data_IF_718842697989
#
_entry.id   IF_718842697989
#
_cell.length_a   1.000
_cell.length_b   1.000
_cell.length_c   1.000
_cell.angle_alpha   90.00
_cell.angle_beta   90.00
_cell.angle_gamma   90.00
#
_symmetry.space_group_name_H-M   'P 1'
#
loop_
_entity.id
_entity.type
_entity.pdbx_description
1 polymer ?
#
# COMPACT_ATOMS: atom_id res chain seq x y z
N UNK A 1 -14.48 0.44 25.46
CA UNK A 1 -13.46 -0.26 24.38
C UNK A 1 -13.92 0.35 23.01
N UNK A 2 -12.91 1.29 22.20
CA UNK A 2 -12.96 1.68 21.26
C UNK A 2 -12.47 0.63 20.23
N UNK A 3 -13.81 0.28 19.27
CA UNK A 3 -13.29 -0.49 18.29
C UNK A 3 -12.41 0.01 17.39
N UNK A 4 -11.56 -0.94 16.80
CA UNK A 4 -10.82 -0.17 15.65
C UNK A 4 -11.06 -1.15 14.57
N UNK A 5 -11.18 0.06 13.91
CA UNK A 5 -11.04 -0.16 12.25
C UNK A 5 -10.12 -1.17 11.56
N UNK A 6 -10.48 -2.39 11.02
CA UNK A 6 -9.51 -2.92 10.39
C UNK A 6 -9.17 -3.25 8.81
N UNK A 7 -8.28 -4.08 8.31
CA UNK A 7 -8.31 -3.62 6.83
C UNK A 7 -9.60 -4.09 5.69
N UNK A 8 -10.44 -5.14 6.56
CA UNK A 8 -11.34 -5.24 5.80
C UNK A 8 -12.17 -4.69 5.82
N UNK A 9 -12.71 -4.12 7.02
CA UNK A 9 -13.55 -3.03 7.27
C UNK A 9 -13.74 -1.75 6.02
N UNK A 10 -12.14 -1.58 6.39
CA UNK A 10 -11.96 -0.07 5.83
C UNK A 10 -12.06 -0.29 3.99
N UNK A 11 -11.42 -1.24 3.60
CA UNK A 11 -11.67 -1.91 2.09
C UNK A 11 -13.49 -1.65 2.21
N UNK A 12 -14.02 -2.21 2.66
CA UNK A 12 -14.99 -2.60 2.83
C UNK A 12 -16.39 -1.08 2.47
N UNK A 13 -15.69 -0.37 3.22
CA UNK A 13 -16.22 0.73 3.53
C UNK A 13 -16.02 2.03 1.95
N UNK A 14 -13.93 1.71 1.97
CA UNK A 14 -14.11 2.46 0.77
C UNK A 14 -14.39 1.83 -0.77
N UNK A 15 -14.98 0.62 -0.99
CA UNK A 15 -15.43 0.62 -2.04
C UNK A 15 -17.23 0.93 -1.63
N UNK A 16 -17.47 0.79 -0.92
CA UNK A 16 -18.92 1.40 -0.70
C UNK A 16 -19.03 3.31 -1.07
N UNK A 17 -17.88 4.13 -1.31
CA UNK A 17 -17.93 5.52 -1.67
C UNK A 17 -17.91 6.30 -0.66
N UNK A 18 -17.64 5.22 0.50
CA UNK A 18 -18.32 6.24 2.36
C UNK A 18 -16.81 7.44 2.13
N UNK A 19 -17.45 8.39 2.39
CA UNK A 19 -16.38 9.62 3.01
C UNK A 19 -15.63 9.79 4.19
N UNK A 20 -13.97 9.50 4.13
CA UNK A 20 -13.47 9.40 5.39
C UNK A 20 -13.43 11.21 5.94
N UNK A 21 -14.48 10.57 6.97
CA UNK A 21 -14.52 11.84 8.21
C UNK A 21 -13.30 12.34 9.16
N UNK A 22 -12.61 13.64 9.03
CA UNK A 22 -11.57 14.04 9.56
C UNK A 22 -11.87 13.47 11.15
N UNK A 23 -10.39 13.30 12.02
CA UNK A 23 -10.75 12.11 13.11
C UNK A 23 -11.41 10.99 13.71
N UNK A 24 -12.18 10.22 12.43
CA UNK A 24 -12.59 9.18 12.62
C UNK A 24 -11.68 8.26 12.61
N UNK A 25 -11.72 7.15 12.96
CA UNK A 25 -11.04 5.46 13.34
C UNK A 25 -10.50 5.46 11.76
N UNK A 26 -11.46 5.24 10.72
CA UNK A 26 -11.25 5.22 9.61
C UNK A 26 -9.87 6.24 8.91
N UNK A 27 -9.92 7.58 9.28
CA UNK A 27 -8.73 8.30 8.68
C UNK A 27 -7.60 8.12 9.97
N UNK A 28 -7.49 7.51 11.15
CA UNK A 28 -6.69 7.03 11.76
C UNK A 28 -6.13 6.06 11.60
N UNK A 29 -6.49 4.86 10.92
CA UNK A 29 -6.00 3.76 10.31
C UNK A 29 -5.59 4.11 9.45
N UNK A 30 -6.11 4.67 8.02
CA UNK A 30 -5.01 5.40 6.80
C UNK A 30 -3.82 5.98 7.55
N UNK A 31 -4.38 7.14 7.95
CA UNK A 31 -3.00 7.73 8.65
C UNK A 31 -1.55 6.84 9.00
N UNK A 32 -2.00 5.91 9.88
CA UNK A 32 -1.27 4.60 10.21
C UNK A 32 -0.71 4.40 9.18
N UNK A 33 -1.52 3.74 8.49
CA UNK A 33 -1.21 2.52 7.21
C UNK A 33 -0.19 3.46 6.11
N UNK A 34 -0.72 4.71 5.78
CA UNK A 34 0.48 5.85 5.14
C UNK A 34 1.95 5.56 5.82
N UNK A 35 1.75 5.80 7.08
CA UNK A 35 3.16 6.58 7.77
C UNK A 35 3.93 5.02 7.67
N UNK A 36 3.23 3.74 8.09
CA UNK A 36 3.60 2.16 7.39
C UNK A 36 4.87 2.37 6.55
N UNK A 37 3.65 2.32 5.07
CA UNK A 37 3.93 1.87 4.11
C UNK A 37 5.08 3.14 3.25
N UNK A 38 5.46 4.43 3.86
CA UNK A 38 6.52 5.25 3.53
C UNK A 38 7.71 4.54 4.53
N UNK A 39 7.81 3.85 5.36
CA UNK A 39 9.17 3.45 6.36
C UNK A 39 9.28 2.36 5.27
N UNK A 40 8.61 1.53 4.70
CA UNK A 40 8.70 0.46 3.67
C UNK A 40 9.38 1.10 2.38
N UNK A 41 8.85 2.29 1.48
CA UNK A 41 9.22 2.95 0.85
C UNK A 41 10.72 3.56 0.90
N UNK A 42 11.01 3.73 2.02
CA UNK A 42 12.34 4.88 2.74
C UNK A 42 13.07 3.26 2.19
N UNK A 43 13.29 2.11 3.09
CA UNK A 43 13.40 0.96 3.34
C UNK A 43 14.06 0.40 1.46
N UNK A 44 13.21 0.19 0.90
CA UNK A 44 13.29 -0.27 -0.40
C UNK A 44 13.83 0.80 -1.20
N UNK A 45 14.23 1.98 -1.32
CA UNK A 45 14.97 2.81 -2.22
C UNK A 45 16.40 2.87 -1.25
N UNK A 46 16.21 3.26 -0.24
CA UNK A 46 18.14 3.20 0.19
C UNK A 46 18.91 1.96 0.44
N UNK A 47 18.40 0.57 -0.59
CA UNK A 47 19.71 -0.16 -0.66
C UNK A 47 19.28 -1.30 -1.46
N UNK A 48 19.98 -1.76 -1.58
CA UNK A 48 20.27 -2.89 -3.11
C UNK A 48 19.22 -4.43 -2.47
N UNK A 49 18.18 -4.39 -3.22
CA UNK A 49 17.34 -5.66 -2.59
C UNK A 49 17.53 -6.57 -3.33
N UNK A 50 18.04 -8.47 -2.99
CA UNK A 50 17.08 -9.33 -3.23
C UNK A 50 15.59 -9.07 -4.46
N UNK A 51 15.41 -10.27 -5.07
CA UNK A 51 13.71 -10.13 -5.38
C UNK A 51 13.40 -10.65 -4.51
N UNK A 52 13.71 -11.79 -3.96
CA UNK A 52 12.99 -12.19 -2.30
C UNK A 52 12.84 -10.50 -1.68
N UNK A 53 13.78 -10.01 -1.21
CA UNK A 53 13.42 -8.88 -0.06
C UNK A 53 12.46 -7.94 -0.46
N UNK A 54 12.35 -7.52 -2.20
CA UNK A 54 11.85 -7.02 -2.61
C UNK A 54 10.23 -7.36 -2.45
N UNK A 55 10.33 -8.47 -2.42
CA UNK A 55 8.59 -9.30 -2.35
C UNK A 55 8.04 -9.11 -1.16
N UNK A 56 8.99 -9.24 -0.18
CA UNK A 56 8.72 -9.39 1.01
C UNK A 56 8.14 -8.14 1.77
N UNK A 57 9.29 -6.55 1.16
CA UNK A 57 8.83 -5.38 2.05
C UNK A 57 7.31 -5.33 0.67
N UNK A 58 7.25 -5.56 -0.44
CA UNK A 58 5.99 -5.44 -1.22
C UNK A 58 4.85 -5.65 -0.90
N UNK A 59 4.73 -7.49 -0.18
CA UNK A 59 3.88 -7.92 0.69
C UNK A 59 3.32 -6.60 2.43
N UNK A 60 4.24 -6.55 3.07
CA UNK A 60 4.23 -5.74 3.79
C UNK A 60 3.16 -4.46 3.44
N UNK A 61 3.81 -3.37 2.12
CA UNK A 61 2.94 -2.62 1.85
C UNK A 61 1.33 -3.18 1.08
N UNK A 62 1.05 -4.13 0.46
CA UNK A 62 -0.44 -4.00 -0.19
C UNK A 62 -0.98 -4.90 1.10
N UNK A 63 -0.44 -5.46 1.64
CA UNK A 63 -1.11 -6.89 2.68
C UNK A 63 -1.83 -7.96 2.48
N UNK A 64 -1.01 -8.08 0.82
CA UNK A 64 -1.18 -9.58 -0.03
C UNK A 64 -0.17 -10.03 -0.27
N UNK A 65 0.03 -11.48 -0.62
CA UNK A 65 0.79 -12.20 -1.31
C UNK A 65 1.31 -11.54 -2.47
N UNK A 66 2.75 -11.28 -2.34
CA UNK A 66 3.16 -10.65 -3.69
C UNK A 66 3.69 -11.92 -4.99
N UNK A 67 3.20 -11.38 -6.04
CA UNK A 67 3.34 -11.97 -7.34
C UNK A 67 5.45 -12.83 -6.89
N UNK A 68 5.29 -14.38 -7.09
CA UNK A 68 6.72 -14.84 -7.04
C UNK A 68 7.41 -14.20 -8.49
N UNK A 69 6.89 -14.17 -9.32
CA UNK A 69 7.62 -13.34 -10.51
C UNK A 69 7.61 -11.60 -10.26
N UNK A 70 7.20 -10.93 -9.44
CA UNK A 70 7.05 -9.68 -9.02
C UNK A 70 8.64 -9.33 -9.17
N UNK A 71 9.09 -8.07 -9.86
CA UNK A 71 10.36 -6.85 -9.76
C UNK A 71 9.80 -6.07 -9.64
N UNK A 72 9.81 -4.57 -8.97
CA UNK A 72 9.77 -3.70 -9.02
C UNK A 72 11.29 -2.73 -9.21
N UNK A 73 10.97 -1.95 -9.73
CA UNK A 73 12.28 -0.42 -9.86
C UNK A 73 12.02 1.05 -8.84
N UNK A 74 13.13 0.72 -8.36
CA UNK A 74 13.49 1.96 -7.38
C UNK A 74 14.25 3.06 -7.84
N UNK A 75 13.64 4.32 -7.00
CA UNK A 75 13.04 4.48 -6.50
C UNK A 75 11.57 4.54 -6.64
N UNK A 76 10.89 4.02 -5.28
CA UNK A 76 9.40 3.64 -5.69
C UNK A 76 8.31 4.61 -4.57
N UNK A 77 7.31 5.18 -4.77
CA UNK A 77 6.58 5.86 -3.90
C UNK A 77 5.48 5.37 -3.71
N UNK A 78 4.73 5.35 -2.84
CA UNK A 78 3.58 4.17 -2.48
C UNK A 78 2.92 5.20 -1.58
N UNK A 79 1.43 5.81 -1.57
CA UNK A 79 0.99 6.29 -0.30
C UNK A 79 0.18 5.18 0.88
N UNK A 80 -0.96 4.55 0.62
CA UNK A 80 -1.35 3.95 1.43
C UNK A 80 -1.16 2.47 1.63
N UNK A 81 -1.32 1.98 -0.07
CA UNK A 81 -0.08 0.58 -0.41
C UNK A 81 -2.01 -0.20 -0.25
N UNK A 82 -2.84 0.08 0.50
CA UNK A 82 -3.58 -1.22 1.20
C UNK A 82 -4.66 -0.74 -0.29
N UNK A 83 -5.06 -0.77 -1.07
CA UNK A 83 -5.25 -0.79 -2.21
C UNK A 83 -4.35 -1.51 -3.94
N UNK A 84 -4.23 -1.57 -3.45
CA UNK A 84 -1.97 -1.74 -4.52
C UNK A 84 -2.36 -3.59 -4.74
N UNK A 85 -2.75 -3.52 -5.58
CA UNK A 85 -2.73 -4.78 -6.38
C UNK A 85 -1.79 -5.57 -7.54
N UNK A 86 -0.77 -6.16 -7.27
CA UNK A 86 0.79 -6.74 -8.70
C UNK A 86 0.35 -7.68 -9.32
N UNK A 87 -0.43 -7.98 -10.37
CA UNK A 87 -0.27 -8.62 -11.41
C UNK A 87 0.90 -9.62 -11.70
N UNK A 88 0.49 -10.67 -12.32
CA UNK A 88 1.51 -11.59 -12.72
C UNK A 88 2.24 -10.85 -14.50
N UNK A 89 3.57 -10.21 -14.28
CA UNK A 89 3.91 -10.14 -15.32
C UNK A 89 4.43 -8.19 -15.16
N UNK A 90 3.82 -7.24 -13.89
CA UNK A 90 3.99 -6.46 -13.58
C UNK A 90 5.31 -6.06 -13.15
N UNK A 91 5.75 -5.69 -13.99
CA UNK A 91 7.30 -5.29 -13.69
C UNK A 91 7.97 -3.52 -13.91
N UNK A 92 6.18 -2.95 -13.81
CA UNK A 92 6.16 -1.53 -14.25
C UNK A 92 6.51 -0.57 -12.63
N UNK A 93 7.67 0.37 -12.18
CA UNK A 93 7.59 1.26 -11.19
C UNK A 93 6.18 1.91 -10.98
N UNK A 94 5.65 1.86 -9.89
CA UNK A 94 4.28 2.31 -10.05
C UNK A 94 4.51 4.06 -10.36
N UNK A 95 4.33 4.13 -11.27
CA UNK A 95 3.60 5.49 -11.82
C UNK A 95 1.76 5.72 -11.26
N UNK A 96 1.56 5.41 -10.07
CA UNK A 96 0.24 5.68 -9.89
C UNK A 96 -0.06 6.49 -8.75
N UNK A 97 0.96 7.99 -9.10
CA UNK A 97 0.78 9.18 -8.23
C UNK A 97 -0.19 10.59 -9.89
N UNK A 98 -0.76 9.49 -10.37
CA UNK A 98 -0.98 10.40 -11.67
C UNK A 98 -2.45 10.37 -12.15
N UNK A 99 -3.45 9.13 -11.44
CA UNK A 99 -4.71 9.18 -12.70
C UNK A 99 -5.31 9.89 -11.64
N UNK A 100 -5.80 10.93 -12.03
CA UNK A 100 -6.86 11.57 -11.92
C UNK A 100 -7.79 11.05 -11.59
N UNK A 101 -8.89 11.70 -10.10
CA UNK A 101 -10.34 11.29 -9.89
C UNK A 101 -11.10 11.34 -11.17
N UNK A 102 -11.34 10.47 -12.14
CA UNK A 102 -12.93 10.61 -12.37
C UNK A 102 -13.84 9.52 -12.63
#
# INVERSE_FOLDING_TARGET
>A
MRSHINRAEFLKMMAAGQALTPGSEATEFMHARAVQTRLLCQQLNSGVHSAEQLRDIIQQITGEPANPTLNVVTPLTIDCGINLHFDEGDSHGCEMCNHRAR
#
